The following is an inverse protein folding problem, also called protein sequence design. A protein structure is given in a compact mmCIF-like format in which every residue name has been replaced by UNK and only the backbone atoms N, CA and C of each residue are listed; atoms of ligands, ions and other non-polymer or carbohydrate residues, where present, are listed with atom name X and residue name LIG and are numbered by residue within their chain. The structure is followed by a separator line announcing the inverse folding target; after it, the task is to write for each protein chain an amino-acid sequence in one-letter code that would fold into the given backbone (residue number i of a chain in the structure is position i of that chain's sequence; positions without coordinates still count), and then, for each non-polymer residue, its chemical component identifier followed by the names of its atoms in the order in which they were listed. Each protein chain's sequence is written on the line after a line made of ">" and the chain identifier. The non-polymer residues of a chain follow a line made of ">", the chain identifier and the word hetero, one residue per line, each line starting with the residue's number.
data_IF_483152876173
#
_entry.id   IF_483152876173
#
_cell.length_a   1.000
_cell.length_b   1.000
_cell.length_c   1.000
_cell.angle_alpha   90.00
_cell.angle_beta   90.00
_cell.angle_gamma   90.00
#
_symmetry.space_group_name_H-M   'P 1'
#
loop_
_entity.id
_entity.type
_entity.pdbx_description
1 polymer ?
#
# COMPACT_ATOMS: atom_id res chain seq x y z
N UNK A 1 6.59 -22.71 20.88
CA UNK A 1 7.24 -22.68 19.46
C UNK A 1 7.38 -21.74 18.51
N UNK A 2 8.50 -20.97 18.59
CA UNK A 2 8.41 -19.87 17.82
C UNK A 2 9.63 -20.29 16.80
N UNK A 3 8.93 -20.44 15.68
CA UNK A 3 9.92 -20.82 14.14
C UNK A 3 10.20 -19.20 13.33
N UNK A 4 10.89 -18.30 13.99
CA UNK A 4 11.85 -17.08 13.68
C UNK A 4 12.32 -18.07 11.74
N UNK A 5 11.73 -16.84 11.38
CA UNK A 5 12.13 -17.11 9.74
C UNK A 5 12.95 -15.89 9.22
N UNK A 6 14.56 -15.93 9.66
CA UNK A 6 15.41 -15.24 8.89
C UNK A 6 15.80 -15.41 7.20
N UNK A 7 14.51 -14.73 6.28
CA UNK A 7 14.99 -14.48 5.58
C UNK A 7 15.75 -13.50 5.06
N UNK A 8 16.97 -13.64 5.11
CA UNK A 8 18.29 -12.42 5.06
C UNK A 8 18.52 -12.01 3.40
N UNK A 9 18.10 -11.71 2.98
CA UNK A 9 17.97 -11.03 1.41
C UNK A 9 19.69 -10.90 1.75
N UNK A 10 21.02 -11.13 1.64
CA UNK A 10 22.06 -11.00 1.42
C UNK A 10 22.21 -10.25 -0.08
N UNK A 11 22.41 -8.89 0.71
CA UNK A 11 22.52 -7.74 -0.83
C UNK A 11 24.40 -8.74 -0.97
N UNK A 12 24.72 -9.41 -2.08
CA UNK A 12 25.55 -9.80 -2.64
C UNK A 12 26.39 -9.17 -3.09
N UNK A 13 27.62 -8.45 -2.51
CA UNK A 13 28.74 -7.77 -3.14
C UNK A 13 28.26 -7.94 -4.75
N UNK A 14 28.23 -6.89 -5.67
CA UNK A 14 27.94 -7.28 -7.00
C UNK A 14 29.27 -8.03 -7.70
N UNK A 15 29.03 -8.79 -8.00
CA UNK A 15 29.68 -9.93 -8.74
C UNK A 15 30.91 -9.57 -9.82
N UNK A 16 30.55 -8.45 -10.02
CA UNK A 16 31.47 -6.86 -10.57
C UNK A 16 32.50 -7.01 -10.14
N UNK A 17 32.42 -6.14 -8.89
CA UNK A 17 33.25 -5.80 -7.71
C UNK A 17 34.16 -6.62 -7.19
N UNK A 18 33.89 -7.55 -6.94
CA UNK A 18 34.97 -8.50 -6.67
C UNK A 18 35.70 -9.40 -7.54
N UNK A 19 35.04 -9.55 -8.48
CA UNK A 19 35.84 -9.38 -9.95
C UNK A 19 36.94 -8.64 -10.46
N UNK A 20 36.50 -6.98 -10.36
CA UNK A 20 37.70 -6.04 -10.55
C UNK A 20 38.51 -6.25 -9.56
N UNK A 21 38.32 -5.88 -8.15
CA UNK A 21 39.33 -6.32 -7.02
C UNK A 21 39.75 -7.25 -7.01
N UNK A 22 39.61 -8.96 -7.46
CA UNK A 22 41.15 -9.46 -7.82
C UNK A 22 41.70 -9.28 -8.90
N UNK A 23 40.82 -8.88 -9.91
CA UNK A 23 41.96 -8.60 -11.08
C UNK A 23 43.16 -7.46 -10.68
N UNK A 24 42.27 -6.51 -9.82
CA UNK A 24 43.64 -5.45 -9.14
C UNK A 24 44.64 -6.36 -8.45
N UNK A 25 44.16 -7.04 -7.65
CA UNK A 25 45.10 -7.53 -6.74
C UNK A 25 45.90 -8.66 -7.09
N UNK A 26 46.02 -9.33 -8.41
CA UNK A 26 46.18 -10.43 -9.35
C UNK A 26 47.36 -9.74 -10.37
N UNK A 27 46.87 -8.53 -10.78
CA UNK A 27 48.27 -7.36 -11.61
C UNK A 27 48.71 -6.98 -10.64
N UNK A 28 48.67 -6.38 -9.32
CA UNK A 28 49.50 -5.71 -8.51
C UNK A 28 50.41 -6.88 -7.96
N UNK A 29 49.81 -8.42 -7.34
CA UNK A 29 51.25 -9.24 -7.55
C UNK A 29 51.86 -9.70 -8.43
N UNK A 30 51.62 -9.81 -9.88
CA UNK A 30 52.30 -9.76 -11.07
C UNK A 30 52.94 -8.71 -11.33
N UNK A 31 53.01 -7.45 -10.77
CA UNK A 31 54.08 -6.32 -10.80
C UNK A 31 53.94 -5.90 -12.43
N UNK A 32 52.48 -6.25 -12.91
CA UNK A 32 51.89 -6.08 -14.19
C UNK A 32 52.43 -4.41 -14.36
N UNK A 33 53.21 -3.98 -15.28
CA UNK A 33 53.17 -2.10 -15.31
C UNK A 33 51.61 -1.77 -15.43
N UNK A 34 51.58 -0.47 -15.23
CA UNK A 34 50.12 0.51 -15.28
C UNK A 34 49.47 0.06 -16.29
N UNK A 35 50.37 0.07 -17.63
CA UNK A 35 49.51 -0.51 -18.98
C UNK A 35 48.97 -1.37 -18.95
N UNK A 36 49.52 -2.52 -18.69
CA UNK A 36 48.78 -3.83 -18.81
C UNK A 36 47.87 -3.58 -17.98
N UNK A 37 48.03 -3.18 -16.55
CA UNK A 37 46.38 -3.32 -15.51
C UNK A 37 45.45 -2.22 -16.38
N UNK A 38 45.66 -1.27 -16.66
CA UNK A 38 44.81 -0.39 -17.61
C UNK A 38 44.20 -1.45 -18.73
N UNK A 39 45.05 -1.97 -19.43
CA UNK A 39 44.29 -2.84 -20.95
C UNK A 39 43.59 -4.00 -20.39
N UNK A 40 44.16 -4.83 -19.54
CA UNK A 40 43.08 -5.94 -18.54
C UNK A 40 41.67 -4.54 -18.04
N UNK A 41 41.81 -3.87 -17.22
CA UNK A 41 40.64 -3.36 -16.94
C UNK A 41 39.73 -3.04 -17.94
N UNK A 42 40.56 -2.28 -19.30
CA UNK A 42 39.17 -2.03 -20.27
C UNK A 42 38.70 -3.21 -21.15
N UNK A 43 39.84 -4.63 -20.87
CA UNK A 43 39.04 -5.95 -21.55
C UNK A 43 37.70 -6.55 -20.55
N UNK A 44 38.10 -5.84 -19.35
CA UNK A 44 37.63 -6.99 -18.44
C UNK A 44 35.97 -5.76 -18.49
N UNK A 45 35.75 -4.29 -18.56
CA UNK A 45 34.69 -4.06 -18.56
C UNK A 45 34.03 -3.95 -19.95
N UNK A 46 34.79 -4.46 -20.96
CA UNK A 46 34.13 -4.58 -22.00
C UNK A 46 33.64 -6.15 -22.39
N UNK A 47 33.81 -6.71 -21.77
CA UNK A 47 33.64 -8.42 -21.37
C UNK A 47 32.06 -8.32 -21.28
N UNK A 48 31.42 -9.01 -21.98
CA UNK A 48 30.29 -9.09 -22.49
C UNK A 48 29.53 -9.60 -21.28
N UNK A 49 30.01 -10.24 -20.56
CA UNK A 49 29.30 -10.70 -19.18
C UNK A 49 28.79 -9.42 -17.96
N UNK A 50 29.69 -8.62 -18.27
CA UNK A 50 29.30 -7.10 -16.91
C UNK A 50 28.88 -6.54 -17.81
N UNK A 51 28.45 -6.31 -19.32
CA UNK A 51 27.71 -5.41 -20.02
C UNK A 51 26.20 -6.31 -20.17
N UNK A 52 26.41 -7.22 -20.09
CA UNK A 52 24.90 -7.96 -20.39
C UNK A 52 24.02 -8.17 -18.38
N UNK A 53 24.98 -8.03 -17.57
CA UNK A 53 24.42 -8.18 -16.26
C UNK A 53 23.38 -6.92 -15.84
N UNK A 54 24.78 -5.44 -16.66
CA UNK A 54 24.19 -4.39 -16.21
C UNK A 54 23.06 -3.66 -17.21
N UNK A 55 23.02 -4.02 -18.43
CA UNK A 55 21.46 -3.82 -19.15
C UNK A 55 20.85 -4.85 -18.75
N UNK A 56 20.17 -6.47 -18.23
CA UNK A 56 19.58 -6.81 -17.42
C UNK A 56 18.96 -6.10 -16.16
N UNK A 57 19.71 -5.41 -15.17
CA UNK A 57 19.41 -5.09 -14.24
C UNK A 57 18.08 -3.94 -14.04
N UNK A 58 18.92 -2.82 -15.64
CA UNK A 58 18.15 -2.02 -16.14
C UNK A 58 16.38 -2.25 -17.47
N UNK A 59 16.54 -3.21 -17.68
CA UNK A 59 15.49 -3.86 -18.27
C UNK A 59 14.65 -4.42 -17.12
N UNK A 60 15.01 -4.99 -15.91
CA UNK A 60 14.64 -5.75 -14.89
C UNK A 60 13.65 -4.41 -13.68
N UNK A 61 14.41 -2.88 -13.97
CA UNK A 61 14.34 -1.71 -13.60
C UNK A 61 12.84 -1.55 -14.02
N UNK A 62 12.85 -1.20 -15.39
CA UNK A 62 11.57 -1.08 -16.20
C UNK A 62 10.86 -1.78 -15.44
N UNK A 63 10.85 -2.95 -15.57
CA UNK A 63 9.91 -4.32 -16.16
C UNK A 63 9.45 -4.32 -14.15
N UNK A 64 10.63 -4.20 -12.96
CA UNK A 64 9.99 -3.46 -11.88
C UNK A 64 9.02 -2.51 -12.00
N UNK A 65 9.31 -1.67 -12.52
CA UNK A 65 8.45 -0.48 -12.43
C UNK A 65 6.95 -0.39 -12.78
N UNK A 66 7.13 -1.29 -14.03
CA UNK A 66 5.29 -1.99 -14.49
C UNK A 66 4.65 -3.05 -13.65
N UNK A 67 5.19 -3.83 -12.94
CA UNK A 67 5.18 -5.04 -11.85
C UNK A 67 4.59 -3.73 -10.70
N UNK A 68 5.08 -2.86 -10.54
CA UNK A 68 4.78 -2.14 -8.73
C UNK A 68 3.66 -1.04 -8.67
N UNK A 69 3.43 -0.39 -10.49
CA UNK A 69 2.08 0.49 -10.82
C UNK A 69 1.07 -1.06 -10.77
N UNK A 70 1.07 -2.39 -11.19
CA UNK A 70 0.12 -3.37 -10.70
C UNK A 70 -0.05 -3.39 -9.86
N UNK A 71 0.68 -3.90 -8.88
CA UNK A 71 0.41 -4.27 -7.52
C UNK A 71 0.08 -3.02 -6.77
N UNK A 72 0.42 -1.68 -7.01
CA UNK A 72 -0.55 -0.63 -6.31
C UNK A 72 -1.97 -0.55 -6.57
N UNK A 73 -2.35 -0.89 -8.15
CA UNK A 73 -3.84 -1.27 -8.34
C UNK A 73 -4.56 -1.85 -7.61
N UNK A 74 -3.76 -3.38 -7.79
CA UNK A 74 -4.17 -4.53 -7.78
C UNK A 74 -4.89 -4.36 -5.79
N UNK A 75 -3.95 -3.57 -5.31
CA UNK A 75 -3.87 -3.27 -3.73
C UNK A 75 -5.08 -2.62 -3.70
N UNK A 76 -4.69 -1.34 -3.73
CA UNK A 76 -6.22 -0.12 -4.46
C UNK A 76 -7.34 -0.94 -4.83
N UNK A 77 -7.90 -2.03 -5.34
CA UNK A 77 -8.85 -2.42 -5.33
C UNK A 77 -9.50 -2.72 -4.12
N UNK A 78 -8.65 -3.86 -3.27
CA UNK A 78 -9.25 -4.14 -2.12
C UNK A 78 -9.73 -2.66 -0.96
N UNK A 79 -8.93 -1.91 -1.12
CA UNK A 79 -8.99 -0.82 -0.04
C UNK A 79 -10.33 0.25 -0.28
N UNK A 80 -10.91 0.23 -2.33
CA UNK A 80 -11.90 0.86 -2.80
C UNK A 80 -13.18 0.02 -1.72
N UNK A 81 -13.22 -1.69 -2.33
CA UNK A 81 -14.00 -2.38 -1.74
C UNK A 81 -14.43 -2.47 -0.21
N UNK A 82 -12.97 -2.06 0.35
CA UNK A 82 -13.28 -2.05 1.89
C UNK A 82 -13.90 -0.53 2.75
N UNK A 83 -13.52 0.45 1.71
CA UNK A 83 -14.20 1.95 1.69
C UNK A 83 -15.54 2.04 1.10
N UNK A 84 -15.95 1.36 0.50
CA UNK A 84 -17.33 1.37 -0.10
C UNK A 84 -18.73 0.67 0.44
N UNK A 85 -18.13 -0.34 1.92
CA UNK A 85 -18.54 -1.16 2.69
C UNK A 85 -18.77 -0.26 4.18
N UNK A 86 -17.87 1.39 4.18
CA UNK A 86 -18.59 2.46 5.02
C UNK A 86 -17.77 2.23 6.14
N UNK A 87 -17.14 1.03 7.01
CA UNK A 87 -17.13 0.56 8.42
C UNK A 87 -16.97 1.71 9.30
N UNK A 88 -17.32 1.54 10.25
CA UNK A 88 -17.21 2.76 11.66
C UNK A 88 -16.32 2.50 12.73
N UNK A 89 -15.19 3.54 13.04
CA UNK A 89 -14.95 3.28 14.06
C UNK A 89 -16.10 3.16 15.46
N UNK A 90 -15.44 3.25 17.00
CA UNK A 90 -16.16 3.51 18.29
C UNK A 90 -16.91 5.00 18.05
N UNK A 91 -16.46 5.81 17.84
CA UNK A 91 -16.73 7.09 17.59
C UNK A 91 -17.67 7.46 16.43
N UNK A 92 -17.71 6.49 15.66
CA UNK A 92 -18.99 6.71 14.18
C UNK A 92 -18.09 7.55 13.19
N UNK A 93 -16.75 7.53 13.38
CA UNK A 93 -16.01 8.09 11.58
C UNK A 93 -15.74 6.98 10.61
N UNK A 94 -16.23 7.23 10.11
CA UNK A 94 -15.79 6.36 8.71
C UNK A 94 -14.48 6.12 8.24
N UNK A 95 -14.04 4.72 9.01
CA UNK A 95 -13.01 4.33 8.38
C UNK A 95 -12.47 4.28 6.93
N UNK A 96 -11.39 4.42 6.11
CA UNK A 96 -10.81 4.81 4.95
C UNK A 96 -9.12 4.49 5.10
N UNK A 97 -9.17 3.57 3.99
CA UNK A 97 -7.89 3.35 3.67
C UNK A 97 -7.08 3.56 2.48
N UNK A 98 -7.97 3.02 1.34
CA UNK A 98 -8.12 4.11 -0.48
C UNK A 98 -7.02 5.13 -0.11
N UNK A 99 -7.82 6.65 0.59
CA UNK A 99 -7.26 7.68 0.20
C UNK A 99 -5.70 7.79 0.59
N UNK A 100 -5.37 7.24 1.63
CA UNK A 100 -4.26 7.08 1.84
C UNK A 100 -3.04 6.43 1.22
N UNK A 101 -3.41 5.02 0.62
CA UNK A 101 -2.83 4.10 -0.06
C UNK A 101 -2.64 4.83 -1.67
N UNK A 102 -3.66 5.90 -2.29
CA UNK A 102 -3.71 6.30 -3.57
C UNK A 102 -2.89 7.49 -3.03
N UNK A 103 -2.74 8.03 -2.09
CA UNK A 103 -1.42 9.29 -1.98
C UNK A 103 0.47 8.47 -2.38
N UNK A 104 0.13 7.68 -1.71
CA UNK A 104 1.47 6.83 -1.75
C UNK A 104 1.97 6.33 -3.44
N UNK A 105 0.48 5.85 -3.89
CA UNK A 105 0.90 5.37 -5.74
C UNK A 105 1.12 6.92 -6.40
N UNK A 106 0.17 8.23 -5.89
CA UNK A 106 0.68 9.49 -6.76
C UNK A 106 2.38 9.94 -6.26
N UNK A 107 2.37 9.58 -5.25
CA UNK A 107 3.79 9.87 -4.57
C UNK A 107 5.27 9.02 -5.62
N UNK A 108 4.53 7.59 -5.54
CA UNK A 108 5.42 6.43 -6.31
C UNK A 108 5.70 7.04 -8.00
N UNK A 109 4.22 7.73 -8.45
CA UNK A 109 4.31 8.14 -9.90
C UNK A 109 5.64 9.32 -9.65
N UNK A 110 5.13 10.45 -8.69
CA UNK A 110 5.97 11.59 -9.06
C UNK A 110 7.38 11.67 -8.62
N UNK A 111 8.02 10.19 -8.04
CA UNK A 111 9.11 9.70 -8.00
C UNK A 111 9.83 9.16 -9.21
N UNK A 112 8.66 8.45 -9.69
CA UNK A 112 9.46 7.87 -10.89
C UNK A 112 9.60 8.79 -12.10
N UNK A 113 8.70 9.63 -12.36
CA UNK A 113 8.99 11.16 -12.97
C UNK A 113 9.95 11.38 -13.03
N UNK A 114 10.15 12.02 -11.74
CA UNK A 114 11.55 12.84 -11.31
C UNK A 114 12.81 12.07 -11.44
N UNK A 115 12.73 10.69 -11.19
CA UNK A 115 13.85 9.56 -11.58
C UNK A 115 14.22 9.49 -12.98
N UNK A 116 13.37 9.45 -13.81
CA UNK A 116 13.76 9.35 -15.45
C UNK A 116 14.46 10.49 -15.88
N UNK A 117 14.00 11.67 -15.05
CA UNK A 117 14.46 13.22 -15.50
C UNK A 117 15.79 13.27 -15.20
N UNK A 118 16.17 12.85 -14.22
CA UNK A 118 17.27 13.04 -13.70
C UNK A 118 18.29 11.78 -14.65
N UNK A 119 17.47 10.64 -14.75
CA UNK A 119 18.58 9.54 -15.53
C UNK A 119 19.03 10.56 -16.95
N UNK A 120 17.53 11.07 -17.27
CA UNK A 120 18.00 11.55 -18.69
C UNK A 120 18.86 12.29 -18.69
N UNK A 121 18.73 13.36 -17.53
CA UNK A 121 19.62 14.68 -17.38
C UNK A 121 21.33 14.15 -17.39
N UNK A 122 21.33 12.72 -16.61
CA UNK A 122 22.86 12.53 -16.54
C UNK A 122 23.51 12.03 -17.48
N UNK A 123 22.65 11.31 -18.26
CA UNK A 123 22.88 10.45 -19.35
C UNK A 123 23.08 11.40 -20.58
N UNK A 124 22.71 12.59 -20.52
CA UNK A 124 23.08 13.58 -21.58
C UNK A 124 24.46 14.85 -20.98
N UNK A 125 24.58 14.83 -19.68
CA UNK A 125 25.46 14.77 -19.34
C UNK A 125 26.99 13.84 -19.46
N UNK A 126 26.85 13.53 -19.19
CA UNK A 126 27.63 11.81 -19.03
C UNK A 126 28.01 12.04 -20.58
N UNK A 127 27.16 11.97 -21.95
CA UNK A 127 27.32 12.06 -23.26
C UNK A 127 28.33 13.16 -23.43
N UNK A 128 28.15 14.62 -23.29
CA UNK A 128 28.35 15.48 -23.33
C UNK A 128 29.90 15.54 -22.96
N UNK A 129 30.28 14.84 -21.93
CA UNK A 129 31.38 14.97 -21.54
C UNK A 129 32.00 13.79 -21.83
N UNK A 130 32.07 12.39 -22.38
CA UNK A 130 32.32 11.82 -23.20
C UNK A 130 32.87 12.78 -24.91
N UNK A 131 31.97 13.22 -25.54
CA UNK A 131 32.09 13.46 -26.52
C UNK A 131 33.16 14.55 -26.63
N UNK A 132 33.17 15.90 -26.05
CA UNK A 132 33.88 17.43 -25.64
C UNK A 132 34.78 16.87 -24.89
N UNK A 133 34.95 16.51 -23.58
CA UNK A 133 36.16 16.09 -22.71
C UNK A 133 37.46 15.39 -23.22
N UNK A 134 37.22 14.47 -23.64
CA UNK A 134 37.60 13.05 -23.86
C UNK A 134 38.74 12.44 -25.13
N UNK A 135 38.45 13.50 -25.96
CA UNK A 135 39.04 13.74 -27.58
C UNK A 135 40.69 13.95 -27.22
N UNK A 136 41.39 13.72 -28.19
CA UNK A 136 42.89 13.79 -27.88
C UNK A 136 43.73 15.13 -27.38
N UNK A 137 43.83 15.55 -26.60
CA UNK A 137 43.58 16.85 -26.23
C UNK A 137 45.37 17.00 -26.45
N UNK A 138 45.80 18.04 -27.48
CA UNK A 138 46.98 18.52 -27.51
C UNK A 138 48.04 19.02 -26.52
N UNK A 139 49.57 18.95 -26.28
CA UNK A 139 50.23 19.26 -24.97
C UNK A 139 49.95 20.63 -25.07
N UNK A 140 49.28 21.73 -25.36
CA UNK A 140 48.92 22.81 -25.29
C UNK A 140 48.22 23.49 -24.91
N UNK A 141 47.03 22.30 -25.07
CA UNK A 141 45.19 22.85 -24.50
C UNK A 141 45.16 22.29 -22.96
N UNK A 142 46.24 21.58 -22.44
CA UNK A 142 46.43 20.76 -21.18
C UNK A 142 45.67 21.76 -19.96
N UNK A 143 45.91 23.00 -20.16
CA UNK A 143 45.60 24.21 -19.40
C UNK A 143 44.22 24.44 -18.97
N UNK A 144 43.23 24.49 -20.35
CA UNK A 144 41.99 24.50 -20.70
C UNK A 144 41.22 23.13 -20.47
N UNK A 145 41.71 22.12 -21.00
CA UNK A 145 41.21 20.69 -20.13
C UNK A 145 41.15 20.98 -18.80
N UNK A 146 42.23 21.36 -18.14
CA UNK A 146 41.55 21.15 -16.23
C UNK A 146 40.66 22.47 -16.48
N UNK A 147 40.28 23.00 -16.67
CA UNK A 147 39.37 24.25 -16.47
C UNK A 147 38.19 23.83 -16.41
N UNK A 148 37.75 22.87 -17.73
CA UNK A 148 36.73 22.27 -18.42
C UNK A 148 36.37 21.18 -17.20
N UNK A 149 37.43 20.26 -16.83
CA UNK A 149 37.17 19.04 -16.00
C UNK A 149 37.30 20.04 -14.71
N UNK A 150 37.50 21.18 -14.07
CA UNK A 150 37.02 21.25 -12.72
C UNK A 150 35.36 21.97 -13.11
N UNK A 151 34.62 22.67 -13.92
CA UNK A 151 33.58 22.73 -14.54
C UNK A 151 32.50 21.04 -14.26
N UNK A 152 33.43 20.56 -14.91
CA UNK A 152 32.65 18.98 -14.98
C UNK A 152 32.39 18.53 -13.54
N UNK A 153 33.37 18.45 -12.59
CA UNK A 153 33.79 18.11 -11.26
C UNK A 153 32.33 18.50 -10.55
N UNK A 154 32.13 19.78 -10.62
CA UNK A 154 31.44 20.62 -10.06
C UNK A 154 29.49 19.88 -10.30
N UNK A 155 29.56 20.07 -11.94
CA UNK A 155 28.17 19.08 -12.15
C UNK A 155 28.13 17.64 -12.21
N UNK A 156 28.99 17.20 -11.79
CA UNK A 156 28.82 15.55 -11.31
C UNK A 156 28.51 15.62 -10.07
N UNK A 157 29.04 16.67 -9.16
CA UNK A 157 28.90 16.48 -8.08
C UNK A 157 27.22 16.77 -7.91
N UNK A 158 26.92 17.76 -8.36
CA UNK A 158 25.60 17.93 -8.29
C UNK A 158 24.38 16.94 -8.25
N UNK A 159 25.07 16.12 -9.85
CA UNK A 159 24.03 14.94 -10.01
C UNK A 159 24.54 13.83 -8.85
N UNK A 160 25.91 13.65 -8.19
CA UNK A 160 25.48 12.90 -7.10
C UNK A 160 24.38 13.28 -5.90
N UNK A 161 24.39 14.47 -6.18
CA UNK A 161 23.29 15.26 -4.93
C UNK A 161 22.27 14.83 -4.92
N UNK A 162 21.53 14.75 -6.77
CA UNK A 162 20.57 14.52 -7.25
C UNK A 162 20.19 13.17 -6.77
N UNK A 163 21.04 12.13 -6.95
CA UNK A 163 20.91 10.92 -6.89
C UNK A 163 21.13 10.60 -5.33
N UNK A 164 21.24 10.88 -4.44
CA UNK A 164 21.16 11.23 -2.61
C UNK A 164 19.77 11.66 -2.50
N UNK A 165 19.15 11.78 -3.01
CA UNK A 165 17.68 12.94 -2.66
C UNK A 165 16.94 11.35 -3.22
N UNK A 166 16.91 11.65 -4.85
CA UNK A 166 15.56 10.72 -5.10
C UNK A 166 16.15 8.77 -4.22
N UNK A 167 17.74 8.28 -3.82
CA UNK A 167 17.24 7.37 -3.19
C UNK A 167 16.63 7.88 -1.61
N UNK A 168 16.65 8.96 -0.98
CA UNK A 168 16.28 9.16 -0.33
C UNK A 168 14.39 9.35 0.15
N UNK A 169 14.25 9.80 -0.95
CA UNK A 169 12.71 10.14 -1.71
C UNK A 169 12.08 8.59 -1.32
N UNK A 170 12.27 7.49 -2.20
CA UNK A 170 12.31 6.31 -2.44
C UNK A 170 12.16 5.36 -0.77
N UNK A 171 13.61 5.33 -0.30
CA UNK A 171 13.50 4.99 0.96
C UNK A 171 12.58 5.40 1.88
N UNK A 172 12.32 6.64 2.01
CA UNK A 172 11.15 7.13 2.82
C UNK A 172 9.49 6.55 2.11
N UNK A 173 9.50 6.69 0.80
CA UNK A 173 8.25 5.78 0.18
C UNK A 173 7.90 4.56 0.90
N UNK A 174 8.64 3.72 0.96
CA UNK A 174 9.09 2.40 1.39
C UNK A 174 8.72 1.91 2.55
N UNK A 175 9.57 2.76 3.81
CA UNK A 175 9.00 3.42 4.91
C UNK A 175 7.97 3.41 5.33
N UNK A 176 7.08 4.64 4.64
CA UNK A 176 6.06 5.02 4.97
C UNK A 176 4.68 3.52 4.67
N UNK A 177 5.17 3.09 3.35
CA UNK A 177 4.30 2.00 3.26
C UNK A 177 4.59 0.53 3.80
N UNK A 178 5.65 0.40 5.13
CA UNK A 178 5.83 -0.84 5.84
C UNK A 178 4.90 -0.31 7.12
N UNK A 179 4.82 1.25 7.70
CA UNK A 179 4.36 1.94 8.35
C UNK A 179 2.57 1.43 8.13
N UNK A 180 2.67 1.64 7.40
CA UNK A 180 0.56 1.91 6.87
C UNK A 180 0.35 -0.02 7.26
N UNK A 181 1.75 -0.85 6.89
CA UNK A 181 0.27 -2.34 7.73
C UNK A 181 0.16 -2.32 8.67
N UNK A 182 0.23 -1.53 9.20
CA UNK A 182 0.24 -1.24 11.31
C UNK A 182 -1.25 -0.45 11.61
N UNK A 183 -1.34 0.41 10.24
CA UNK A 183 -2.35 1.61 10.17
C UNK A 183 -3.38 0.73 9.79
N UNK A 184 -3.30 -0.14 8.73
CA UNK A 184 -4.15 -0.89 7.95
C UNK A 184 -4.69 -2.23 9.24
N UNK A 185 -4.10 -3.17 10.10
CA UNK A 185 -3.84 -4.07 11.13
C UNK A 185 -5.21 -3.05 12.09
N UNK A 186 -4.43 -2.08 12.53
CA UNK A 186 -5.99 -1.06 13.73
C UNK A 186 -6.71 -0.31 12.77
N UNK A 187 -7.39 -0.52 11.71
CA UNK A 187 -8.17 -0.06 11.49
C UNK A 187 -9.06 -1.30 10.89
N UNK A 188 -8.95 -2.44 10.50
CA UNK A 188 -9.58 -3.52 10.44
C UNK A 188 -9.75 -4.09 12.23
N UNK A 189 -8.97 -3.62 12.78
CA UNK A 189 -9.09 -4.00 14.23
C UNK A 189 -10.44 -3.32 15.24
N UNK A 190 -10.23 -1.81 14.77
CA UNK A 190 -11.12 -1.08 15.22
C UNK A 190 -12.66 -1.25 14.60
N UNK A 191 -12.97 -1.71 13.24
CA UNK A 191 -14.01 -2.11 12.66
C UNK A 191 -14.53 -3.25 13.20
N UNK A 192 -13.63 -4.36 13.71
CA UNK A 192 -14.05 -5.38 14.25
C UNK A 192 -14.86 -5.38 15.83
N UNK A 193 -13.91 -4.43 16.69
CA UNK A 193 -14.36 -3.83 17.73
C UNK A 193 -15.82 -3.30 17.70
N UNK A 194 -16.05 -2.26 16.52
CA UNK A 194 -17.26 -1.55 16.56
C UNK A 194 -18.40 -2.48 15.59
N UNK A 195 -18.76 -3.47 15.02
CA UNK A 195 -19.16 -4.57 14.31
C UNK A 195 -19.92 -5.11 15.64
N UNK A 196 -18.91 -5.95 16.37
CA UNK A 196 -18.85 -6.78 17.81
C UNK A 196 -19.93 -6.06 18.70
N UNK A 197 -19.49 -4.86 19.30
CA UNK A 197 -20.14 -3.98 20.10
C UNK A 197 -21.76 -3.69 19.35
N UNK A 198 -21.64 -3.21 18.12
CA UNK A 198 -23.17 -3.09 17.24
C UNK A 198 -24.58 -4.66 17.59
N UNK A 199 -23.61 -5.31 17.03
CA UNK A 199 -23.77 -7.20 17.29
C UNK A 199 -24.50 -6.90 18.46
N UNK A 200 -23.79 -7.28 19.79
CA UNK A 200 -24.38 -7.29 20.85
C UNK A 200 -25.41 -6.48 21.28
N UNK A 201 -25.58 -4.94 20.95
CA UNK A 201 -26.45 -4.05 21.26
C UNK A 201 -27.54 -4.52 20.39
N UNK A 202 -27.68 -4.75 19.72
CA UNK A 202 -29.25 -5.33 19.11
C UNK A 202 -29.64 -6.53 19.52
N UNK A 203 -28.66 -8.05 19.28
CA UNK A 203 -29.08 -8.44 20.45
C UNK A 203 -29.86 -8.71 22.23
N UNK A 204 -28.91 -7.76 22.69
CA UNK A 204 -29.79 -7.20 23.86
C UNK A 204 -31.64 -6.27 23.68
N UNK A 205 -31.64 -5.70 22.77
CA UNK A 205 -32.22 -4.72 22.53
C UNK A 205 -33.45 -5.86 21.77
N UNK A 206 -33.01 -7.05 20.91
CA UNK A 206 -33.85 -8.37 20.66
C UNK A 206 -34.56 -9.01 22.32
N UNK A 207 -33.68 -9.03 22.84
CA UNK A 207 -34.35 -9.85 24.03
C UNK A 207 -35.01 -8.99 24.90
N UNK A 208 -34.60 -7.72 24.80
CA UNK A 208 -35.82 -6.57 25.73
C UNK A 208 -36.68 -6.67 25.00
N UNK A 209 -37.16 -6.74 23.58
CA UNK A 209 -38.02 -6.68 22.79
C UNK A 209 -39.20 -7.40 23.45
N UNK A 210 -38.44 -8.95 22.87
CA UNK A 210 -39.27 -10.19 22.95
C UNK A 210 -39.32 -10.25 24.63
N UNK A 211 -39.02 -9.97 25.36
CA UNK A 211 -39.29 -9.54 27.21
C UNK A 211 -40.63 -9.32 27.45
N UNK A 212 -40.55 -7.62 26.67
CA UNK A 212 -42.10 -6.57 27.16
C UNK A 212 -42.96 -7.55 26.21
N UNK A 213 -42.85 -7.94 24.41
CA UNK A 213 -43.97 -8.49 23.71
C UNK A 213 -44.65 -10.04 24.60
N UNK A 214 -43.44 -10.62 25.27
CA UNK A 214 -44.13 -11.49 26.45
C UNK A 214 -44.94 -10.85 27.22
N UNK A 215 -44.52 -9.79 28.30
CA UNK A 215 -45.27 -9.34 28.88
C UNK A 215 -46.80 -8.96 28.41
N UNK A 216 -47.00 -8.22 27.41
CA UNK A 216 -48.05 -7.46 26.48
C UNK A 216 -48.86 -8.81 26.17
N UNK A 217 -48.54 -9.39 25.74
CA UNK A 217 -49.26 -11.25 25.43
C UNK A 217 -49.89 -11.44 26.67
N UNK A 218 -49.07 -11.82 27.48
CA UNK A 218 -49.98 -12.24 28.71
C UNK A 218 -50.85 -11.62 29.56
N UNK A 219 -51.11 -9.83 29.63
CA UNK A 219 -52.10 -9.13 30.00
C UNK A 219 -53.14 -9.08 28.85
N UNK A 220 -52.25 -9.31 27.55
CA UNK A 220 -53.84 -9.24 27.11
C UNK A 220 -54.56 -10.32 26.87
N UNK A 221 -53.92 -11.87 27.22
CA UNK A 221 -54.10 -12.92 27.89
C UNK A 221 -55.23 -12.93 28.56
N UNK A 222 -54.84 -12.34 30.07
CA UNK A 222 -56.02 -12.33 31.50
C UNK A 222 -56.68 -11.23 31.46
N UNK A 223 -56.96 -10.54 30.29
CA UNK A 223 -57.86 -9.28 30.64
C UNK A 223 -59.30 -9.63 29.57
N UNK A 224 -58.49 -11.11 28.06
CA UNK A 224 -59.15 -11.94 27.67
C UNK A 224 -60.25 -12.42 28.56
N UNK A 225 -59.34 -13.33 29.62
CA UNK A 225 -59.81 -14.14 30.86
C UNK A 225 -61.12 -13.57 31.06
N UNK A 226 -60.62 -11.86 32.01
CA UNK A 226 -62.06 -12.06 32.77
C UNK A 226 -62.57 -11.32 31.84
N UNK A 227 -62.44 -10.83 30.55
CA UNK A 227 -63.50 -10.33 30.07
C UNK A 227 -64.98 -11.98 29.75
N UNK A 228 -64.08 -12.75 29.39
CA UNK A 228 -65.32 -14.29 29.64
C UNK A 228 -65.53 -14.38 30.51
N UNK A 229 -65.24 -14.31 31.30
CA UNK A 229 -66.04 -14.45 32.60
C UNK A 229 -66.92 -13.87 33.14
N UNK A 230 -66.99 -12.50 33.26
CA UNK A 230 -67.86 -11.29 32.99
C UNK A 230 -69.13 -12.11 32.13
N UNK A 231 -68.89 -12.35 30.74
CA UNK A 231 -70.24 -13.29 30.30
C UNK A 231 -70.63 -14.71 30.35
N UNK A 232 -70.05 -14.86 31.42
CA UNK A 232 -70.42 -16.43 31.88
C UNK A 232 -71.18 -16.22 33.30
N UNK A 233 -71.32 -14.80 33.88
CA UNK A 233 -72.15 -14.88 35.13
C UNK A 233 -73.54 -13.99 34.59
N UNK A 234 -73.74 -13.43 33.62
CA UNK A 234 -74.88 -12.91 32.93
C UNK A 234 -75.41 -14.34 32.33
N UNK A 235 -76.39 -14.48 32.60
CA UNK A 235 -76.97 -15.83 31.77
C UNK A 235 -78.63 -15.46 30.85
N UNK A 236 -78.25 -15.63 29.75
CA UNK A 236 -79.69 -16.41 29.22
C UNK A 236 -79.24 -15.91 27.81
N UNK A 237 -78.76 -17.23 27.13
CA UNK A 237 -79.41 -17.17 25.29
C UNK A 237 -78.70 -16.42 24.45
N UNK A 238 -77.86 -17.33 23.69
CA UNK A 238 -77.54 -17.18 22.14
C UNK A 238 -75.68 -17.16 22.21
N UNK A 239 -74.92 -17.05 23.26
CA UNK A 239 -73.72 -16.71 23.05
C UNK A 239 -72.31 -18.15 22.55
N UNK A 240 -73.10 -19.41 23.04
CA UNK A 240 -72.62 -20.37 23.25
C UNK A 240 -71.55 -20.79 21.80
N UNK A 241 -71.78 -20.16 20.67
CA UNK A 241 -70.80 -20.86 19.68
C UNK A 241 -69.78 -19.71 19.25
N UNK A 242 -69.65 -18.82 19.42
CA UNK A 242 -68.97 -18.06 19.02
C UNK A 242 -67.01 -18.39 19.97
N UNK A 243 -67.39 -19.14 21.07
CA UNK A 243 -65.76 -19.34 21.75
C UNK A 243 -65.04 -20.38 20.61
N UNK A 244 -65.30 -20.86 19.60
CA UNK A 244 -64.76 -21.97 19.23
C UNK A 244 -63.86 -21.01 17.75
N UNK A 245 -64.40 -20.05 17.36
CA UNK A 245 -63.75 -19.17 16.25
C UNK A 245 -63.24 -18.55 16.58
N UNK A 246 -61.92 -18.99 15.65
CA UNK A 246 -60.52 -18.04 15.57
C UNK A 246 -60.16 -16.99 16.92
N UNK A 247 -59.03 -16.53 17.29
CA UNK A 247 -59.25 -15.27 18.43
C UNK A 247 -59.52 -14.09 18.07
N UNK A 248 -59.34 -13.69 16.46
CA UNK A 248 -59.96 -12.62 16.00
C UNK A 248 -61.46 -12.26 15.74
N UNK A 249 -62.09 -13.55 16.24
CA UNK A 249 -63.64 -13.94 15.89
C UNK A 249 -64.06 -13.36 17.12
N UNK A 250 -63.70 -13.99 18.44
CA UNK A 250 -63.85 -13.21 19.88
C UNK A 250 -63.86 -11.93 20.16
N UNK A 251 -62.91 -11.33 19.44
CA UNK A 251 -62.50 -10.02 19.39
C UNK A 251 -63.43 -9.16 18.63
N UNK A 252 -64.29 -9.70 17.42
CA UNK A 252 -65.31 -8.93 17.07
C UNK A 252 -66.80 -8.79 17.62
N UNK A 253 -66.61 -9.81 18.68
CA UNK A 253 -68.45 -9.66 19.29
C UNK A 253 -67.64 -9.11 20.62
N UNK A 254 -66.65 -9.39 21.21
CA UNK A 254 -65.90 -8.81 22.47
C UNK A 254 -66.61 -7.24 22.39
N UNK A 255 -66.04 -6.36 20.98
CA UNK A 255 -66.22 -4.96 20.79
C UNK A 255 -67.70 -4.26 20.90
N UNK A 256 -68.79 -5.31 20.27
CA UNK A 256 -70.06 -5.21 20.22
C UNK A 256 -71.02 -5.01 21.36
N UNK A 257 -70.86 -6.05 22.50
CA UNK A 257 -71.22 -6.20 23.95
C UNK A 257 -70.59 -5.44 25.35
N UNK A 258 -69.63 -4.17 24.97
CA UNK A 258 -69.06 -3.48 26.10
C UNK A 258 -70.36 -2.72 26.46
N UNK A 259 -70.72 -2.47 27.83
CA UNK A 259 -71.49 -1.48 28.28
C UNK A 259 -70.70 -0.48 29.16
N UNK A 260 -71.29 1.06 29.25
CA UNK A 260 -70.63 1.82 29.72
C UNK A 260 -69.52 1.44 30.65
N UNK A 261 -69.79 0.58 31.72
CA UNK A 261 -69.09 0.48 33.10
C UNK A 261 -67.54 -0.75 32.35
N UNK A 262 -67.97 -0.76 31.36
CA UNK A 262 -66.66 -1.88 30.76
C UNK A 262 -65.62 -1.17 29.69
N UNK A 263 -65.78 -0.23 29.55
CA UNK A 263 -65.52 1.25 28.75
C UNK A 263 -63.64 1.36 28.98
N UNK A 264 -63.26 0.93 30.23
CA UNK A 264 -61.89 1.77 30.95
C UNK A 264 -61.46 0.35 30.21
N UNK A 265 -61.31 -1.21 31.01
CA UNK A 265 -60.94 -2.24 29.63
C UNK A 265 -60.92 -2.28 28.66
N UNK A 266 -61.92 -1.93 27.77
CA UNK A 266 -61.94 -1.74 26.33
C UNK A 266 -60.52 -0.84 26.22
N UNK A 267 -60.50 -0.04 26.60
CA UNK A 267 -59.38 1.49 26.50
C UNK A 267 -58.14 0.33 26.83
N UNK A 268 -57.46 -0.39 27.93
CA UNK A 268 -56.23 -0.75 28.55
C UNK A 268 -56.19 -1.77 27.26
N UNK A 269 -57.26 -2.67 26.61
CA UNK A 269 -57.18 -3.50 25.80
C UNK A 269 -56.65 -2.99 24.51
N UNK A 270 -56.94 -1.99 23.84
CA UNK A 270 -56.86 -1.37 22.93
C UNK A 270 -55.27 -0.98 22.81
N UNK A 271 -54.95 -0.32 23.89
CA UNK A 271 -53.67 0.27 24.12
C UNK A 271 -52.78 -0.95 24.07
N UNK A 272 -52.85 -2.00 24.56
CA UNK A 272 -51.95 -3.32 24.86
C UNK A 272 -51.57 -4.05 23.55
N UNK A 273 -52.85 -3.92 22.54
CA UNK A 273 -52.84 -4.51 21.29
C UNK A 273 -51.85 -3.74 20.42
N UNK A 274 -52.04 -1.83 20.68
CA UNK A 274 -51.46 -1.13 20.10
C UNK A 274 -49.65 -1.11 20.25
N UNK A 275 -49.80 -1.93 21.47
CA UNK A 275 -48.85 -1.36 21.48
C UNK A 275 -47.79 -3.27 21.18
N UNK A 276 -48.66 -3.88 21.50
CA UNK A 276 -48.07 -5.32 21.00
C UNK A 276 -47.35 -5.24 19.52
N UNK A 277 -48.70 -4.63 18.71
CA UNK A 277 -48.04 -3.92 17.03
C UNK A 277 -46.59 -3.23 16.72
N UNK A 278 -46.71 -2.32 18.03
CA UNK A 278 -45.25 -1.68 17.97
C UNK A 278 -44.51 -2.61 18.29
N UNK A 279 -44.53 -3.09 19.29
CA UNK A 279 -43.32 -3.59 20.00
C UNK A 279 -43.10 -5.12 18.73
N UNK A 280 -43.77 -5.61 17.79
CA UNK A 280 -43.34 -6.49 16.68
C UNK A 280 -43.09 -6.00 15.52
N UNK A 281 -43.52 -4.72 14.90
CA UNK A 281 -42.52 -3.77 14.43
C UNK A 281 -41.14 -3.20 14.52
N UNK A 282 -40.79 -3.06 15.65
CA UNK A 282 -39.50 -2.71 16.21
C UNK A 282 -38.49 -3.94 16.32
N UNK A 283 -39.49 -4.99 17.02
CA UNK A 283 -38.75 -6.27 16.63
C UNK A 283 -37.97 -6.70 15.22
N UNK A 284 -39.05 -6.50 14.19
CA UNK A 284 -38.84 -6.51 12.98
C UNK A 284 -37.58 -5.90 12.80
N UNK A 285 -37.77 -4.66 13.01
CA UNK A 285 -36.63 -3.46 12.19
C UNK A 285 -35.13 -4.37 12.87
N UNK A 286 -35.29 -4.33 14.26
CA UNK A 286 -34.55 -4.85 15.06
C UNK A 286 -33.74 -5.96 14.68
N UNK A 287 -34.43 -7.20 13.81
CA UNK A 287 -34.18 -8.55 13.54
C UNK A 287 -33.14 -8.22 11.41
N UNK A 288 -33.79 -7.12 11.18
CA UNK A 288 -33.84 -6.81 9.88
C UNK A 288 -32.06 -6.15 10.10
N UNK A 289 -31.73 -5.13 10.84
CA UNK A 289 -30.19 -4.20 11.14
C UNK A 289 -29.58 -5.57 11.84
N UNK A 290 -29.62 -6.96 12.77
CA UNK A 290 -28.99 -7.99 13.38
C UNK A 290 -28.44 -8.36 12.19
N UNK A 291 -29.30 -8.67 11.08
CA UNK A 291 -29.05 -9.20 9.48
C UNK A 291 -27.96 -8.53 8.62
N UNK A 292 -28.45 -7.31 8.57
CA UNK A 292 -27.15 -6.32 8.10
C UNK A 292 -25.79 -6.73 8.86
N UNK A 293 -25.89 -6.58 9.96
CA UNK A 293 -24.38 -6.38 11.11
C UNK A 293 -24.24 -7.67 10.98
N UNK A 294 -24.27 -8.82 10.64
CA UNK A 294 -24.12 -10.34 10.53
C UNK A 294 -23.36 -10.23 9.14
N UNK A 295 -23.96 -9.61 8.10
CA UNK A 295 -23.26 -9.67 6.58
C UNK A 295 -22.50 -8.90 7.16
N UNK A 296 -21.92 -7.44 7.59
CA UNK A 296 -20.95 -7.18 7.82
C UNK A 296 -19.92 -7.65 8.48
N UNK A 297 -20.26 -8.15 9.48
CA UNK A 297 -19.12 -9.23 10.24
C UNK A 297 -18.81 -10.44 9.13
N UNK A 298 -19.32 -10.67 8.59
CA UNK A 298 -18.96 -12.02 7.22
C UNK A 298 -17.99 -11.47 6.50
N UNK A 299 -18.21 -9.95 5.80
CA UNK A 299 -17.45 -8.95 5.07
C UNK A 299 -15.80 -8.76 5.69
N UNK A 300 -15.96 -8.47 7.35
CA UNK A 300 -15.08 -8.00 7.86
C UNK A 300 -13.78 -9.12 7.79
N UNK A 301 -14.28 -10.07 8.41
CA UNK A 301 -14.09 -11.18 8.32
C UNK A 301 -13.00 -12.16 7.27
N UNK A 302 -14.05 -11.55 5.66
CA UNK A 302 -12.99 -12.00 4.29
C UNK A 302 -11.80 -11.12 4.39
N UNK A 303 -12.02 -9.64 4.98
CA UNK A 303 -10.74 -8.44 4.88
C UNK A 303 -9.76 -9.21 6.13
N UNK A 304 -9.92 -9.53 6.98
CA UNK A 304 -9.16 -9.66 7.94
C UNK A 304 -8.70 -11.51 7.67
N UNK A 305 -9.37 -12.18 6.71
CA UNK A 305 -8.47 -13.28 6.39
C UNK A 305 -7.80 -13.20 5.31
N UNK A 306 -7.70 -12.15 4.30
CA UNK A 306 -6.59 -11.75 3.46
C UNK A 306 -5.77 -10.80 3.85
N UNK A 307 -5.71 -10.05 4.75
CA UNK A 307 -5.12 -9.14 5.14
C UNK A 307 -3.50 -9.41 5.62
N UNK A 308 -3.10 -10.13 5.68
CA UNK A 308 -1.70 -11.02 5.79
C UNK A 308 -1.29 -11.36 4.59
N UNK A 309 -2.05 -11.70 3.31
CA UNK A 309 -1.49 -11.43 1.95
C UNK A 309 -1.61 -10.17 1.48
N UNK A 310 -2.49 -9.07 1.73
CA UNK A 310 -1.96 -7.65 1.72
C UNK A 310 -0.99 -7.27 2.19
N UNK A 311 -0.73 -7.61 3.19
CA UNK A 311 0.55 -7.06 4.14
C UNK A 311 2.20 -7.36 3.29
N UNK A 312 2.37 -8.30 3.17
CA UNK A 312 2.91 -9.26 2.26
C UNK A 312 2.75 -8.73 0.90
N UNK A 313 1.85 -8.73 0.53
CA UNK A 313 1.60 -7.76 -0.96
C UNK A 313 2.48 -6.31 -0.72
N UNK A 314 2.16 -5.38 0.07
CA UNK A 314 2.93 -4.30 0.20
C UNK A 314 4.40 -4.41 0.64
N UNK A 315 4.54 -5.30 2.04
CA UNK A 315 5.86 -5.12 1.74
C UNK A 315 6.74 -5.97 0.74
N UNK A 316 6.50 -6.65 -0.08
CA UNK A 316 7.15 -7.59 -1.42
C UNK A 316 7.44 -5.87 -2.32
N UNK A 317 5.80 -4.93 -2.15
CA UNK A 317 6.05 -3.48 -3.13
C UNK A 317 7.15 -2.69 -2.48
N UNK A 318 7.19 -2.46 -0.75
CA UNK A 318 8.49 -1.68 -0.13
C UNK A 318 9.80 -1.88 -0.50
N UNK A 319 9.71 -3.25 -0.56
CA UNK A 319 10.94 -3.75 -0.80
C UNK A 319 11.30 -3.66 -1.97
N UNK A 320 10.60 -3.70 -3.72
CA UNK A 320 10.89 -3.40 -4.69
C UNK A 320 11.14 -2.12 -4.91
N UNK A 321 10.51 -1.23 -4.02
CA UNK A 321 10.94 0.71 -3.87
C UNK A 321 12.43 0.38 -4.01
N UNK A 322 12.76 -0.11 -2.55
CA UNK A 322 13.63 -0.05 -1.78
C UNK A 322 14.91 -0.54 -2.56
N UNK A 323 14.87 -1.60 -3.73
CA UNK A 323 15.42 -1.93 -4.68
C UNK A 323 15.85 -0.55 -5.69
N UNK A 324 14.81 -0.05 -6.11
CA UNK A 324 15.71 1.39 -6.78
C UNK A 324 15.99 2.34 -5.91
N UNK A 325 15.83 2.66 -4.82
CA UNK A 325 16.58 3.19 -3.63
C UNK A 325 18.09 2.89 -3.77
N UNK A 326 18.50 1.61 -4.18
CA UNK A 326 20.08 0.80 -4.16
C UNK A 326 20.45 1.12 -5.05
N UNK A 327 19.89 1.55 -6.22
CA UNK A 327 20.46 1.80 -7.46
C UNK A 327 21.26 2.98 -7.36
N UNK A 328 20.16 4.06 -6.98
CA UNK A 328 20.29 5.62 -6.98
C UNK A 328 21.45 5.48 -5.55
N UNK A 329 21.34 4.58 -5.03
CA UNK A 329 22.84 4.81 -3.99
C UNK A 329 24.15 4.39 -4.86
N UNK A 330 23.86 2.97 -5.91
CA UNK A 330 25.28 3.03 -6.89
C UNK A 330 25.75 3.82 -7.40
N UNK A 331 24.95 4.21 -8.45
CA UNK A 331 25.10 5.41 -9.01
C UNK A 331 25.62 6.91 -8.93
N UNK A 332 25.24 6.98 -7.20
CA UNK A 332 26.37 7.75 -6.31
C UNK A 332 27.21 7.66 -6.09
N UNK A 333 27.45 6.14 -5.72
CA UNK A 333 28.80 5.98 -5.14
C UNK A 333 30.02 5.87 -6.26
N UNK A 334 29.49 5.54 -7.94
CA UNK A 334 30.43 5.95 -8.74
C UNK A 334 30.42 7.03 -9.30
N UNK A 335 29.39 7.68 -9.38
CA UNK A 335 29.79 9.45 -9.27
C UNK A 335 30.38 10.24 -8.21
N UNK A 336 30.35 9.86 -6.93
CA UNK A 336 31.51 10.40 -5.68
C UNK A 336 32.66 9.67 -6.31
N UNK A 337 33.08 8.53 -6.61
CA UNK A 337 34.50 7.70 -6.50
C UNK A 337 35.34 8.39 -8.10
N UNK A 338 34.20 8.66 -9.21
CA UNK A 338 34.87 9.63 -10.10
C UNK A 338 35.46 11.13 -9.74
N UNK A 339 34.37 12.19 -8.79
CA UNK A 339 34.80 13.31 -8.47
C UNK A 339 35.84 13.39 -7.71
N UNK A 340 36.30 12.46 -6.84
CA UNK A 340 37.67 12.28 -6.05
C UNK A 340 38.70 12.11 -6.63
N UNK A 341 38.79 11.30 -7.82
CA UNK A 341 39.85 10.77 -9.01
C UNK A 341 40.09 11.87 -9.96
N UNK A 342 39.33 12.51 -10.49
CA UNK A 342 39.01 14.36 -11.04
C UNK A 342 39.54 15.20 -10.27
N UNK A 343 39.12 15.16 -8.93
CA UNK A 343 39.83 16.25 -8.07
C UNK A 343 41.25 16.28 -7.93
N UNK A 344 41.91 15.12 -7.92
CA UNK A 344 43.31 14.86 -7.70
C UNK A 344 43.78 15.14 -8.75
N UNK A 345 43.93 15.31 -10.25
CA UNK A 345 44.28 15.70 -11.65
C UNK A 345 43.86 16.85 -11.64
N UNK A 346 42.68 17.63 -11.41
CA UNK A 346 42.91 19.21 -11.51
C UNK A 346 43.51 19.85 -10.30
N UNK A 347 44.23 19.22 -9.80
CA UNK A 347 45.37 20.35 -9.38
C UNK A 347 46.60 21.16 -9.65
N UNK A 348 46.44 22.32 -9.53
CA UNK A 348 46.83 23.27 -10.58
C UNK A 348 48.49 22.55 -10.33
N UNK A 349 49.17 21.73 -9.42
CA UNK A 349 50.49 21.44 -9.52
C UNK A 349 50.62 20.01 -10.03
N UNK A 350 49.56 19.57 -9.92
CA UNK A 350 50.05 17.94 -10.30
C UNK A 350 50.09 17.94 -11.70
N UNK A 351 51.37 17.38 -12.31
CA UNK A 351 51.36 17.16 -13.86
C UNK A 351 50.23 16.39 -14.13
N UNK A 352 49.73 16.76 -15.54
CA UNK A 352 48.86 15.86 -16.55
C UNK A 352 49.71 14.98 -17.05
N UNK A 353 49.95 13.78 -16.02
CA UNK A 353 50.71 12.42 -16.85
C UNK A 353 49.95 12.04 -17.81
N UNK A 354 50.95 11.49 -18.81
CA UNK A 354 50.25 10.00 -19.77
C UNK A 354 49.49 9.21 -19.28
N UNK A 355 49.35 8.18 -17.57
CA UNK A 355 48.52 7.64 -17.19
C UNK A 355 47.58 7.97 -16.65
N UNK A 356 47.53 9.46 -16.77
CA UNK A 356 46.07 10.20 -16.20
C UNK A 356 45.40 10.00 -17.31
N UNK A 357 46.05 10.29 -18.56
CA UNK A 357 45.20 10.30 -19.66
C UNK A 357 44.68 9.14 -20.20
N UNK A 358 45.55 8.23 -20.54
CA UNK A 358 44.77 6.52 -20.06
C UNK A 358 43.64 6.47 -19.55
N UNK A 359 43.76 6.21 -17.69
CA UNK A 359 42.73 6.32 -16.67
C UNK A 359 41.69 7.17 -17.81
N UNK A 360 41.08 8.33 -17.99
CA UNK A 360 40.58 9.07 -18.85
C UNK A 360 39.81 8.44 -19.67
N UNK A 361 40.22 7.70 -20.62
CA UNK A 361 39.90 6.64 -22.18
C UNK A 361 39.10 5.93 -21.20
N UNK A 362 39.54 5.01 -20.52
CA UNK A 362 39.21 3.58 -19.82
C UNK A 362 37.88 4.32 -19.31
N UNK A 363 37.83 5.74 -18.05
CA UNK A 363 37.07 6.06 -17.65
C UNK A 363 35.59 6.06 -18.62
N UNK A 364 35.89 7.44 -19.34
CA UNK A 364 35.35 7.03 -21.12
C UNK A 364 33.86 6.31 -21.64
N UNK A 365 34.62 4.78 -21.61
CA UNK A 365 34.31 3.74 -21.87
C UNK A 365 33.21 3.51 -20.91
N UNK A 366 33.59 3.31 -19.74
CA UNK A 366 32.23 3.14 -18.60
C UNK A 366 31.20 4.51 -18.61
N UNK A 367 31.52 5.24 -18.79
CA UNK A 367 30.54 6.68 -18.84
C UNK A 367 29.69 6.60 -20.04
N UNK A 368 30.31 6.52 -21.27
CA UNK A 368 29.25 6.22 -22.53
C UNK A 368 28.59 5.26 -22.12
N UNK A 369 28.61 3.91 -21.58
CA UNK A 369 27.84 3.02 -21.13
C UNK A 369 27.01 3.20 -20.09
N UNK A 370 26.87 3.81 -18.96
CA UNK A 370 26.40 4.55 -18.07
C UNK A 370 25.38 5.56 -18.83
N UNK A 371 25.83 5.87 -19.43
CA UNK A 371 24.94 7.25 -19.76
C UNK A 371 23.72 6.48 -20.89
N UNK A 372 23.95 5.41 -21.53
CA UNK A 372 23.43 4.71 -22.38
C UNK A 372 22.38 3.67 -21.74
N UNK A 373 22.88 3.26 -20.51
CA UNK A 373 22.04 2.42 -19.44
C UNK A 373 20.84 3.63 -18.82
N UNK A 374 21.16 4.82 -18.57
CA UNK A 374 20.24 5.78 -17.88
C UNK A 374 19.13 6.25 -19.27
N UNK A 375 19.80 6.58 -20.29
CA UNK A 375 18.84 6.45 -21.30
C UNK A 375 17.68 5.75 -21.50
N UNK A 376 18.12 4.14 -21.75
CA UNK A 376 17.72 2.81 -21.99
C UNK A 376 16.67 3.29 -20.47
N UNK A 377 16.74 3.63 -19.48
CA UNK A 377 16.10 3.73 -18.24
C UNK A 377 15.04 4.42 -18.27
N UNK A 378 15.33 5.76 -18.53
CA UNK A 378 14.47 7.05 -19.08
C UNK A 378 13.50 6.77 -19.94
N UNK A 379 14.03 6.24 -21.23
CA UNK A 379 12.93 5.53 -22.52
C UNK A 379 11.99 4.49 -22.17
N UNK A 380 12.59 3.87 -21.25
CA UNK A 380 11.59 2.55 -20.68
C UNK A 380 10.36 2.95 -20.54
N UNK A 381 9.75 4.25 -20.47
CA UNK A 381 8.41 4.84 -20.26
C UNK A 381 7.49 4.52 -21.53
N UNK A 382 8.29 4.91 -22.67
CA UNK A 382 7.86 5.31 -24.22
C UNK A 382 7.36 3.86 -25.28
N UNK A 383 8.27 3.27 -24.54
CA UNK A 383 8.01 1.70 -25.57
C UNK A 383 6.87 1.29 -25.51
N UNK A 384 5.37 1.27 -24.92
CA UNK A 384 4.29 0.46 -24.68
C UNK A 384 3.26 1.58 -25.30
N UNK A 385 3.50 2.96 -25.29
CA UNK A 385 2.31 3.88 -25.55
C UNK A 385 2.23 4.17 -27.21
N UNK A 386 2.68 3.02 -27.81
CA UNK A 386 2.42 3.43 -29.67
C UNK A 386 2.24 1.46 -29.69
#
# INVERSE_FOLDING_TARGET
>A
MSTRTETATSASTPLSIEKFTLLIDTSLQNKENVEAISDRLAIALESKGVNDTALNSIRNLSKNVKEINEMFIKIAQGFVEFDNARFLDLQGNVLRLGDQWSAFHRRFQTLIDKSFDNASAASAFMKQYTEVLLTDVPADARQELRVELGNFVKQLKQKADDALLAKGDFARLAEDMKIFTKVLEETLKKANTRVAADLQQVRDRIGTLTGQLKEVTEKIHKMSEACMSCFGAGASSVGGVFAWLSPKSIWAAITEVFTHEQENLRKELENAKGEETRLKSELLEAEVRLAELVAKEQLLAKYMGSLEGTKKDIEGLAGKIDAIAHIWQCLRADMVSLDTQLDSAVDPTAPLTFLFMKKIKVTRALYVKIAFMLEMYAKGNDSDAS
#
